data_IF_845382792853
#
_entry.id   IF_845382792853
#
_cell.length_a   1.000
_cell.length_b   1.000
_cell.length_c   1.000
_cell.angle_alpha   90.00
_cell.angle_beta   90.00
_cell.angle_gamma   90.00
#
_symmetry.space_group_name_H-M   'P 1'
#
loop_
_entity.id
_entity.type
_entity.pdbx_description
1 polymer ?
#
# COMPACT_ATOMS: atom_id res chain seq x y z
N UNK A 1 0.08 22.68 -7.95
CA UNK A 1 0.66 22.45 -6.58
C UNK A 1 1.48 21.24 -7.58
N UNK A 2 2.63 20.44 -7.15
CA UNK A 2 3.65 19.33 -7.53
C UNK A 2 4.20 18.64 -6.32
N UNK A 3 3.49 18.26 -5.42
CA UNK A 3 3.78 17.38 -4.30
C UNK A 3 3.58 16.07 -4.38
N UNK A 4 5.07 15.46 -3.82
CA UNK A 4 5.07 13.76 -4.14
C UNK A 4 5.41 13.24 -2.50
N UNK A 5 4.24 11.99 -2.68
CA UNK A 5 4.43 11.78 -0.91
C UNK A 5 5.61 10.37 -1.55
N UNK A 6 6.90 11.20 -0.91
CA UNK A 6 7.65 9.85 -1.45
C UNK A 6 7.63 8.47 -0.73
N UNK A 7 7.00 7.91 0.22
CA UNK A 7 6.78 6.63 0.85
C UNK A 7 5.22 6.45 1.09
N UNK A 8 5.09 5.28 -0.13
CA UNK A 8 3.44 4.38 0.17
C UNK A 8 3.85 3.16 -0.24
N UNK A 9 3.09 2.21 0.48
CA UNK A 9 2.69 0.85 0.28
C UNK A 9 1.28 0.62 0.09
N UNK A 10 1.42 -0.71 -0.72
CA UNK A 10 -0.06 -1.27 -1.06
C UNK A 10 -0.24 -3.04 -0.32
N UNK A 11 -1.51 -3.13 -0.14
CA UNK A 11 -1.34 -4.84 -0.07
C UNK A 11 -3.23 -5.08 -0.31
N UNK A 12 -3.03 -6.32 -0.32
CA UNK A 12 -4.20 -6.94 -1.15
C UNK A 12 -4.35 -8.21 -0.03
N UNK A 13 -5.84 -8.85 -0.10
CA UNK A 13 -6.51 -9.94 0.22
C UNK A 13 -5.79 -11.44 -0.98
N UNK A 14 -5.44 -11.03 -2.10
CA UNK A 14 -5.33 -11.45 -2.65
C UNK A 14 -3.75 -12.74 -3.20
N UNK A 15 -3.83 -13.12 -2.08
CA UNK A 15 -2.74 -13.83 -1.89
C UNK A 15 -2.07 -15.00 -2.70
N UNK A 16 -3.46 -15.65 -3.75
CA UNK A 16 -2.81 -15.85 -4.46
C UNK A 16 -2.01 -15.51 -5.64
N UNK A 17 -2.80 -14.27 -6.03
CA UNK A 17 -1.47 -13.45 -7.26
C UNK A 17 -0.44 -12.88 -6.43
N UNK A 18 -0.47 -12.25 -4.99
CA UNK A 18 0.67 -11.87 -4.28
C UNK A 18 1.21 -12.77 -3.30
N UNK A 19 1.51 -13.58 -3.01
CA UNK A 19 2.05 -14.49 -1.78
C UNK A 19 2.56 -13.70 -0.89
N UNK A 20 2.10 -13.78 0.47
CA UNK A 20 2.76 -13.26 1.68
C UNK A 20 4.22 -13.95 1.75
N UNK A 21 4.61 -13.05 2.17
CA UNK A 21 6.38 -13.31 2.76
C UNK A 21 6.41 -14.35 4.04
N UNK A 22 7.31 -15.76 4.03
CA UNK A 22 7.45 -16.18 4.98
C UNK A 22 7.23 -15.45 6.42
N UNK A 23 6.63 -15.81 7.51
CA UNK A 23 6.71 -15.28 8.75
C UNK A 23 5.37 -14.27 8.94
N UNK A 24 4.61 -13.46 7.69
CA UNK A 24 3.47 -13.03 7.32
C UNK A 24 2.30 -13.97 7.60
N UNK A 25 1.16 -13.56 8.27
CA UNK A 25 0.01 -14.39 8.26
C UNK A 25 -1.33 -13.19 7.67
N UNK A 26 -2.92 -13.67 7.14
CA UNK A 26 -3.36 -12.33 6.97
C UNK A 26 -4.26 -12.18 7.90
N UNK A 27 -4.15 -12.46 9.55
CA UNK A 27 -5.22 -12.07 10.17
C UNK A 27 -4.07 -11.42 10.99
N UNK A 28 -2.65 -11.04 10.73
CA UNK A 28 -2.00 -10.51 11.68
C UNK A 28 -1.87 -8.65 10.70
N UNK A 29 -2.30 -9.09 9.28
CA UNK A 29 -2.46 -7.88 8.42
C UNK A 29 -3.74 -6.73 8.78
N UNK A 30 -3.12 -5.79 9.14
CA UNK A 30 -4.14 -4.41 9.60
C UNK A 30 -4.12 -3.34 8.98
N UNK A 31 -4.92 -2.15 7.91
CA UNK A 31 -6.31 -2.81 7.36
C UNK A 31 -5.72 -4.39 6.66
N UNK A 32 -7.02 -4.72 6.29
CA UNK A 32 -6.59 -6.73 5.64
C UNK A 32 -6.08 -6.52 4.50
N UNK A 33 -6.36 -4.96 3.61
CA UNK A 33 -6.49 -4.61 2.36
C UNK A 33 -5.99 -2.86 2.38
N UNK A 34 -5.23 -2.32 1.25
CA UNK A 34 -4.43 -1.06 1.18
C UNK A 34 -4.51 -0.51 -0.20
N UNK A 35 -5.30 -0.30 -0.89
CA UNK A 35 -5.21 -0.56 -2.45
C UNK A 35 -4.31 1.05 -2.81
N UNK A 36 -4.24 1.07 -4.36
CA UNK A 36 -3.78 2.63 -4.93
C UNK A 36 -4.61 3.38 -4.66
N UNK A 37 -6.13 3.50 -5.15
CA UNK A 37 -7.56 4.36 -4.94
C UNK A 37 -7.19 5.18 -3.28
N UNK A 38 -7.18 3.89 -2.09
CA UNK A 38 -7.26 4.61 -0.63
C UNK A 38 -5.79 5.84 -0.79
N UNK A 39 -4.57 5.42 -1.08
CA UNK A 39 -3.69 6.66 -1.72
C UNK A 39 -3.75 7.56 -1.93
N UNK A 40 -4.48 7.44 -2.77
CA UNK A 40 -4.71 8.40 -3.86
C UNK A 40 -6.33 9.36 -3.45
N UNK A 41 -6.98 8.78 -2.06
CA UNK A 41 -7.82 9.36 -1.82
C UNK A 41 -7.58 10.74 -0.43
N UNK A 42 -6.30 9.71 -0.06
CA UNK A 42 -6.00 10.19 1.29
C UNK A 42 -5.22 11.71 0.74
N UNK A 43 -4.14 11.56 -0.44
CA UNK A 43 -3.36 12.80 -1.12
C UNK A 43 -3.86 13.41 -1.28
N UNK A 44 -4.93 13.59 -2.18
CA UNK A 44 -6.05 14.59 -3.01
C UNK A 44 -6.38 15.65 -1.95
N UNK A 45 -6.63 15.03 -0.92
CA UNK A 45 -6.94 16.86 0.20
C UNK A 45 -5.81 17.44 0.67
N UNK A 46 -4.38 16.55 0.51
CA UNK A 46 -3.57 17.63 1.00
C UNK A 46 -2.86 17.57 -0.24
N UNK A 47 -3.66 17.94 -1.14
CA UNK A 47 -2.46 18.71 -2.27
C UNK A 47 -1.44 17.49 -3.33
N UNK A 48 -1.45 16.70 -2.35
CA UNK A 48 -0.32 15.10 -3.26
C UNK A 48 -1.08 14.62 -4.81
N UNK A 49 0.10 14.65 -5.84
CA UNK A 49 -0.61 14.89 -6.86
C UNK A 49 0.09 13.42 -7.62
N UNK A 50 1.79 12.87 -6.72
CA UNK A 50 2.50 11.77 -7.36
C UNK A 50 2.61 11.33 -6.40
N UNK A 51 3.16 9.61 -6.45
CA UNK A 51 3.83 9.22 -5.33
C UNK A 51 4.56 7.97 -5.13
N UNK A 52 5.35 7.38 -4.86
CA UNK A 52 6.60 6.90 -4.65
C UNK A 52 5.93 5.74 -4.18
N UNK A 53 5.75 4.44 -4.84
CA UNK A 53 5.39 2.93 -4.21
C UNK A 53 6.40 2.04 -3.77
N UNK A 54 6.65 2.04 -2.46
CA UNK A 54 8.00 1.52 -1.76
C UNK A 54 7.25 0.13 -1.83
N UNK A 55 8.19 -0.93 -1.75
CA UNK A 55 7.81 -2.41 -1.63
C UNK A 55 7.45 -2.58 -0.02
N UNK A 56 5.93 -3.49 0.15
CA UNK A 56 5.79 -3.65 1.90
C UNK A 56 6.54 -5.08 1.91
N UNK A 57 6.64 -4.87 3.12
CA UNK A 57 7.64 -6.33 3.88
C UNK A 57 6.80 -7.50 3.71
N UNK A 58 4.93 -7.14 3.97
CA UNK A 58 4.47 -8.28 3.85
C UNK A 58 4.92 -9.37 2.48
N UNK A 59 5.37 -9.23 1.49
CA UNK A 59 5.89 -9.74 0.02
C UNK A 59 7.57 -9.41 -0.28
N UNK A 60 7.78 -10.74 -0.48
CA UNK A 60 9.69 -10.57 -0.56
C UNK A 60 9.60 -12.27 -0.46
#
# INVERSE_FOLDING_TARGET
MNYIDAHVNVWTDDFGQYPLADGFSPDAIKPPIFYPEDIIGHGKNSGVDRVVLVQMNHYG
#
